data_IF_813305889544
#
_entry.id   IF_813305889544
#
_cell.length_a   1.000
_cell.length_b   1.000
_cell.length_c   1.000
_cell.angle_alpha   90.00
_cell.angle_beta   90.00
_cell.angle_gamma   90.00
#
_symmetry.space_group_name_H-M   'P 1'
#
loop_
_entity.id
_entity.type
_entity.pdbx_description
1 polymer ?
#
# COMPACT_ATOMS: atom_id res chain seq x y z
N UNK A 1 50.15 17.96 37.17
CA UNK A 1 49.15 17.93 36.72
C UNK A 1 50.09 16.98 35.01
N UNK A 2 50.94 18.10 34.24
CA UNK A 2 51.08 17.10 33.06
C UNK A 2 52.08 15.92 33.14
N UNK A 3 52.60 15.89 34.46
CA UNK A 3 53.48 14.20 34.72
C UNK A 3 52.46 13.11 34.57
N UNK A 4 51.07 13.69 34.92
CA UNK A 4 49.94 12.41 35.55
C UNK A 4 49.34 11.77 34.11
N UNK A 5 49.58 12.82 33.11
CA UNK A 5 49.28 12.93 31.43
C UNK A 5 49.77 12.17 31.14
N UNK A 6 51.16 11.85 31.21
CA UNK A 6 52.23 11.59 30.19
C UNK A 6 52.24 9.98 30.87
N UNK A 7 52.16 9.61 32.19
CA UNK A 7 52.47 8.73 32.99
C UNK A 7 51.29 7.46 32.41
N UNK A 8 49.89 8.43 32.01
CA UNK A 8 48.67 8.06 31.79
C UNK A 8 48.48 8.51 30.65
N UNK A 9 48.65 8.37 29.61
CA UNK A 9 48.42 8.83 28.21
C UNK A 9 47.76 7.43 27.49
N UNK A 10 47.47 6.53 28.06
CA UNK A 10 46.98 5.38 27.42
C UNK A 10 45.07 5.47 27.86
N UNK A 11 45.26 5.86 29.28
CA UNK A 11 43.94 6.45 29.67
C UNK A 11 43.43 7.47 28.99
N UNK A 12 44.40 8.39 28.38
CA UNK A 12 43.91 9.67 27.73
C UNK A 12 42.94 9.21 26.08
N UNK A 13 43.97 8.03 25.86
CA UNK A 13 43.62 8.04 24.32
C UNK A 13 42.25 7.06 24.31
N UNK A 14 42.19 5.99 25.66
CA UNK A 14 40.91 5.34 25.83
C UNK A 14 39.81 6.08 26.05
N UNK A 15 39.94 7.32 26.62
CA UNK A 15 38.72 8.37 27.39
C UNK A 15 38.24 8.84 25.46
N UNK A 16 39.35 9.35 24.66
CA UNK A 16 39.29 9.67 23.65
C UNK A 16 37.94 8.82 22.48
N UNK A 17 38.62 7.52 22.67
CA UNK A 17 38.35 6.48 21.93
C UNK A 17 36.51 6.40 22.30
N UNK A 18 36.38 6.34 23.82
CA UNK A 18 35.13 6.11 24.29
C UNK A 18 34.29 7.20 24.01
N UNK A 19 34.73 8.19 24.04
CA UNK A 19 33.99 9.29 23.66
C UNK A 19 33.61 9.81 22.21
N UNK A 20 34.60 9.30 21.17
CA UNK A 20 34.58 9.51 19.64
C UNK A 20 32.75 8.02 19.55
N UNK A 21 33.12 7.12 20.33
CA UNK A 21 32.19 5.96 19.82
C UNK A 21 30.53 6.44 20.96
N UNK A 22 30.43 7.29 21.99
CA UNK A 22 29.49 7.65 22.45
C UNK A 22 28.76 8.69 21.74
N UNK A 23 29.34 9.50 21.05
CA UNK A 23 29.00 10.46 19.79
C UNK A 23 28.44 9.69 18.68
N UNK A 24 28.92 8.41 18.37
CA UNK A 24 28.66 7.62 16.74
C UNK A 24 27.25 6.83 17.68
N UNK A 25 27.25 6.39 18.51
CA UNK A 25 26.26 6.01 18.79
C UNK A 25 24.95 6.57 19.55
N UNK A 26 24.76 7.82 19.27
CA UNK A 26 23.94 9.15 20.02
C UNK A 26 23.60 9.61 18.40
N UNK A 27 24.44 10.01 17.31
CA UNK A 27 24.21 10.37 16.20
C UNK A 27 23.29 9.14 15.47
N UNK A 28 23.58 7.99 15.87
CA UNK A 28 22.74 6.60 15.08
C UNK A 28 21.46 6.60 15.55
N UNK A 29 21.39 6.36 16.85
CA UNK A 29 20.10 6.26 17.65
C UNK A 29 19.20 7.37 17.31
N UNK A 30 19.28 8.88 17.03
CA UNK A 30 19.10 10.18 16.52
C UNK A 30 18.38 9.90 15.18
N UNK A 31 19.24 9.59 14.57
CA UNK A 31 18.93 9.51 13.06
C UNK A 31 17.92 8.14 12.98
N UNK A 32 17.84 6.61 13.53
CA UNK A 32 17.07 5.67 13.96
C UNK A 32 15.74 6.51 14.20
N UNK A 33 15.75 7.49 15.29
CA UNK A 33 14.76 7.65 15.89
C UNK A 33 13.83 8.88 14.69
N UNK A 34 14.79 9.99 14.27
CA UNK A 34 14.25 10.59 13.03
C UNK A 34 13.91 10.19 11.93
N UNK A 35 13.96 8.90 11.28
CA UNK A 35 13.43 8.22 10.60
C UNK A 35 12.31 7.73 10.76
N UNK A 36 11.73 6.54 12.61
CA UNK A 36 10.98 6.49 13.01
C UNK A 36 9.66 7.34 13.09
N UNK A 37 10.42 8.32 13.38
CA UNK A 37 9.46 9.85 13.51
C UNK A 37 8.86 10.41 12.53
N UNK A 38 9.39 10.03 11.21
CA UNK A 38 8.98 10.85 9.82
C UNK A 38 7.87 9.54 9.34
N UNK A 39 8.14 8.27 9.88
CA UNK A 39 7.20 7.24 9.36
C UNK A 39 6.17 7.52 10.17
N UNK A 40 6.27 7.37 11.18
CA UNK A 40 5.30 7.55 12.72
C UNK A 40 4.32 8.57 12.04
N UNK A 41 4.56 10.04 11.58
CA UNK A 41 3.66 11.25 10.92
C UNK A 41 3.65 10.77 9.34
N UNK A 42 3.71 10.01 8.71
CA UNK A 42 3.38 10.30 7.50
C UNK A 42 2.08 8.79 7.73
N UNK A 43 2.33 7.73 8.60
CA UNK A 43 0.96 6.84 8.84
C UNK A 43 0.10 7.59 9.83
N UNK A 44 0.36 8.61 10.81
CA UNK A 44 -1.08 9.54 11.12
C UNK A 44 -1.70 10.38 10.07
N UNK A 45 -0.95 10.64 8.98
CA UNK A 45 -1.64 11.82 8.26
C UNK A 45 -1.87 11.04 7.23
N UNK A 46 -1.73 9.73 6.75
CA UNK A 46 -2.38 8.79 5.89
C UNK A 46 -3.55 8.23 7.21
N UNK A 47 -3.70 8.02 8.15
CA UNK A 47 -5.18 7.50 8.79
C UNK A 47 -5.64 8.67 8.93
N UNK A 48 -5.13 9.51 9.20
CA UNK A 48 -6.14 11.10 9.25
C UNK A 48 -6.89 10.70 7.63
N UNK A 49 -6.37 11.28 6.78
CA UNK A 49 -6.67 11.02 5.80
C UNK A 49 -7.71 10.00 5.25
N UNK A 50 -7.61 8.84 6.09
CA UNK A 50 -8.23 7.85 5.52
C UNK A 50 -9.52 7.91 6.56
N UNK A 51 -9.31 8.17 7.59
CA UNK A 51 -10.29 8.72 8.64
C UNK A 51 -11.75 9.37 8.23
N UNK A 52 -11.36 10.57 7.62
CA UNK A 52 -11.37 11.74 7.18
C UNK A 52 -12.63 11.56 5.95
N UNK A 53 -11.93 10.62 5.02
CA UNK A 53 -12.30 9.98 3.91
C UNK A 53 -13.91 9.23 3.85
N UNK A 54 -13.28 8.01 4.54
CA UNK A 54 -14.05 6.76 4.81
C UNK A 54 -15.35 7.52 5.98
N UNK A 55 -14.94 8.97 6.58
CA UNK A 55 -16.23 9.26 7.56
C UNK A 55 -17.58 10.40 6.32
N UNK A 56 -16.81 10.84 5.74
CA UNK A 56 -17.56 11.29 4.32
C UNK A 56 -18.60 10.86 3.01
N UNK A 57 -17.94 9.33 3.32
CA UNK A 57 -18.37 8.28 2.84
C UNK A 57 -19.68 7.33 3.38
N UNK A 58 -19.78 7.36 4.65
CA UNK A 58 -20.33 6.67 5.30
C UNK A 58 -21.79 6.07 4.94
N UNK A 59 -22.41 7.81 4.41
CA UNK A 59 -23.56 7.15 3.96
C UNK A 59 -23.44 7.74 2.53
N UNK A 60 -22.88 6.71 1.12
CA UNK A 60 -23.05 7.05 0.16
C UNK A 60 -24.35 7.07 -0.60
N UNK A 61 -24.67 8.55 -0.88
CA UNK A 61 -26.12 8.82 -1.71
C UNK A 61 -25.42 8.72 -3.68
N UNK A 62 -26.56 8.98 -4.22
CA UNK A 62 -26.14 9.13 -5.52
C UNK A 62 -25.73 10.41 -6.22
N UNK A 63 -26.67 11.58 -5.21
CA UNK A 63 -26.20 12.64 -5.16
C UNK A 63 -24.40 13.05 -5.04
N UNK A 64 -24.60 12.27 -4.13
CA UNK A 64 -22.77 12.61 -2.94
C UNK A 64 -21.87 11.86 -4.22
N UNK A 65 -21.94 10.77 -4.63
CA UNK A 65 -21.89 9.82 -5.77
C UNK A 65 -21.11 10.75 -7.14
N UNK A 66 -22.43 11.38 -7.32
CA UNK A 66 -21.98 12.37 -8.63
C UNK A 66 -21.67 13.74 -8.98
N UNK A 67 -21.36 14.14 -7.40
CA UNK A 67 -20.88 15.78 -7.05
C UNK A 67 -19.57 15.25 -6.95
N UNK A 68 -18.89 14.36 -5.62
CA UNK A 68 -18.01 13.69 -4.62
C UNK A 68 -16.52 13.92 -6.32
N UNK A 69 -15.27 14.16 -5.63
CA UNK A 69 -13.91 14.22 -6.26
C UNK A 69 -13.74 12.85 -6.52
N UNK A 70 -13.49 12.75 -7.82
CA UNK A 70 -13.05 11.18 -8.16
C UNK A 70 -12.28 10.63 -7.25
N UNK A 71 -11.07 11.39 -6.87
CA UNK A 71 -10.07 9.82 -6.17
C UNK A 71 -10.54 9.62 -4.36
N UNK A 72 -11.75 10.72 -4.13
CA UNK A 72 -12.31 10.77 -2.88
C UNK A 72 -12.99 9.88 -2.81
N UNK A 73 -14.38 9.62 -4.08
CA UNK A 73 -15.00 8.76 -4.08
C UNK A 73 -14.50 7.14 -3.91
N UNK A 74 -13.68 7.01 -5.05
CA UNK A 74 -13.20 5.67 -4.44
C UNK A 74 -12.38 5.15 -3.80
N UNK A 75 -12.07 5.99 -2.52
CA UNK A 75 -11.38 5.43 -2.00
C UNK A 75 -12.12 5.86 -0.55
N UNK A 76 -12.97 6.50 -0.60
CA UNK A 76 -14.56 6.29 0.46
C UNK A 76 -14.83 5.51 0.21
N UNK A 77 -15.35 4.76 -0.68
CA UNK A 77 -16.01 3.86 -1.16
C UNK A 77 -15.08 2.42 -0.31
N UNK A 78 -13.97 2.18 -0.88
CA UNK A 78 -13.06 1.27 -0.53
C UNK A 78 -12.64 1.26 1.09
N UNK A 79 -12.79 2.37 1.62
CA UNK A 79 -12.30 2.72 2.90
C UNK A 79 -13.58 2.63 4.35
N UNK A 80 -14.67 2.29 3.36
CA UNK A 80 -15.56 1.90 4.22
C UNK A 80 -16.07 0.30 4.04
N UNK A 81 -15.56 0.02 2.65
CA UNK A 81 -15.71 -1.85 2.62
C UNK A 81 -14.28 -1.89 3.87
N UNK A 82 -13.56 -1.91 4.00
CA UNK A 82 -12.30 -1.85 4.63
C UNK A 82 -12.70 -1.96 6.37
N UNK A 83 -13.59 -0.95 6.76
CA UNK A 83 -13.97 -0.84 7.90
C UNK A 83 -15.25 -1.45 8.22
N UNK A 84 -15.73 -2.30 7.56
CA UNK A 84 -16.71 -3.51 7.44
C UNK A 84 -15.90 -5.12 7.54
N UNK A 85 -14.87 -5.13 7.09
CA UNK A 85 -14.06 -6.28 6.88
C UNK A 85 -13.19 -6.29 8.27
N UNK A 86 -12.46 -4.97 8.74
CA UNK A 86 -12.07 -4.98 9.62
C UNK A 86 -12.51 -5.38 11.22
N UNK A 87 -13.86 -5.54 10.98
CA UNK A 87 -14.61 -6.02 12.43
C UNK A 87 -15.12 -7.51 12.49
N UNK A 88 -15.23 -8.60 11.14
CA UNK A 88 -15.09 -9.56 10.66
C UNK A 88 -14.07 -10.07 11.60
N UNK A 89 -14.19 -11.59 12.65
CA UNK A 89 -13.52 -12.29 12.90
C UNK A 89 -12.64 -12.98 11.57
N UNK A 90 -13.15 -13.55 10.88
CA UNK A 90 -12.47 -13.59 9.17
C UNK A 90 -12.94 -12.74 8.18
N UNK A 91 -11.36 -11.95 8.40
CA UNK A 91 -11.43 -11.25 6.94
C UNK A 91 -11.95 -11.80 5.84
N UNK A 92 -11.14 -13.05 5.25
CA UNK A 92 -10.76 -13.54 3.73
C UNK A 92 -12.55 -14.59 3.86
N UNK A 93 -13.46 -14.85 4.91
CA UNK A 93 -14.32 -15.07 4.52
C UNK A 93 -15.33 -13.95 4.72
N UNK A 94 -15.15 -12.91 4.99
CA UNK A 94 -16.12 -11.69 4.84
C UNK A 94 -16.06 -10.74 3.12
N UNK A 95 -14.80 -10.98 3.05
CA UNK A 95 -14.28 -10.48 1.52
C UNK A 95 -15.20 -11.08 0.64
N UNK A 96 -15.00 -12.43 0.68
CA UNK A 96 -15.79 -13.32 -0.36
C UNK A 96 -16.95 -13.50 0.03
N UNK A 97 -17.76 -12.96 0.82
CA UNK A 97 -19.07 -12.71 0.88
C UNK A 97 -19.75 -11.35 0.48
N UNK A 98 -18.85 -10.05 0.30
CA UNK A 98 -19.26 -9.14 -0.44
C UNK A 98 -19.63 -9.17 -1.81
N UNK A 99 -20.49 -8.18 -2.48
CA UNK A 99 -20.71 -8.63 -3.71
C UNK A 99 -19.23 -7.94 -4.78
N UNK A 100 -19.54 -8.66 -6.27
CA UNK A 100 -18.31 -8.59 -6.73
C UNK A 100 -18.11 -7.31 -7.07
N UNK A 101 -18.56 -6.56 -7.30
CA UNK A 101 -18.45 -4.69 -7.26
C UNK A 101 -17.47 -4.68 -6.41
N UNK A 102 -18.07 -4.92 -4.90
CA UNK A 102 -17.44 -4.31 -4.11
C UNK A 102 -16.37 -5.23 -3.68
N UNK A 103 -16.07 -6.16 -4.27
CA UNK A 103 -14.45 -7.24 -4.21
C UNK A 103 -13.94 -6.44 -4.94
N UNK A 104 -14.03 -6.25 -6.44
CA UNK A 104 -12.95 -5.28 -7.42
C UNK A 104 -12.96 -3.97 -7.11
N UNK A 105 -13.70 -3.00 -6.09
CA UNK A 105 -13.16 -1.79 -5.70
C UNK A 105 -12.22 -1.72 -4.66
N UNK A 106 -12.42 -3.35 -3.30
CA UNK A 106 -11.52 -3.09 -2.35
C UNK A 106 -10.20 -3.86 -3.11
N UNK A 107 -10.04 -4.67 -3.54
CA UNK A 107 -9.40 -5.13 -4.25
C UNK A 107 -8.49 -4.52 -4.83
N UNK A 108 -8.97 -3.77 -6.13
CA UNK A 108 -8.25 -2.65 -6.46
C UNK A 108 -7.81 -0.98 -6.51
N UNK A 109 -8.33 -0.81 -4.74
CA UNK A 109 -7.91 -0.10 -3.91
C UNK A 109 -6.42 -0.57 -3.14
N UNK A 110 -5.98 -1.67 -2.84
CA UNK A 110 -4.69 -2.51 -2.63
C UNK A 110 -3.43 -2.42 -3.94
N UNK A 111 -4.18 -2.65 -5.07
CA UNK A 111 -3.53 -2.53 -6.14
C UNK A 111 -3.23 -1.18 -6.58
N UNK A 112 -3.46 0.47 -6.43
CA UNK A 112 -2.92 1.39 -6.08
C UNK A 112 -2.38 1.26 -5.20
N UNK A 113 -2.89 1.31 -3.59
CA UNK A 113 -2.01 1.62 -2.64
C UNK A 113 -0.79 1.05 -2.55
N UNK A 114 -0.43 -0.08 -2.57
CA UNK A 114 0.97 -0.89 -2.58
C UNK A 114 1.46 -1.14 -3.85
N UNK A 115 0.77 -1.48 -5.29
CA UNK A 115 1.05 -1.67 -6.06
C UNK A 115 1.42 -0.51 -7.64
N UNK A 116 1.02 0.72 -7.04
CA UNK A 116 1.23 1.62 -8.15
C UNK A 116 2.55 1.91 -8.63
N UNK A 117 3.39 1.65 -7.58
CA UNK A 117 5.00 2.07 -8.18
C UNK A 117 6.09 1.09 -8.60
N UNK A 118 5.02 -0.32 -7.91
CA UNK A 118 5.70 -1.86 -8.52
C UNK A 118 4.71 -2.53 -7.83
N UNK A 119 4.09 -3.35 -8.88
CA UNK A 119 3.69 -4.37 -8.77
C UNK A 119 3.36 -5.54 -8.07
N UNK A 120 4.89 -5.74 -7.74
CA UNK A 120 5.26 -7.03 -6.81
C UNK A 120 5.20 -6.49 -5.40
N UNK A 121 5.05 -5.38 -4.72
CA UNK A 121 5.07 -5.28 -4.08
C UNK A 121 3.68 -5.28 -2.95
N UNK A 122 3.03 -5.35 -4.17
CA UNK A 122 1.15 -5.43 -3.66
C UNK A 122 1.11 -7.25 -3.95
N UNK A 123 1.87 -8.05 -4.22
CA UNK A 123 2.28 -9.49 -4.16
C UNK A 123 2.75 -9.73 -2.84
N UNK A 124 3.77 -9.23 -2.86
CA UNK A 124 4.56 -9.41 -1.66
C UNK A 124 3.13 -9.05 -0.28
N UNK A 125 2.68 -8.62 -0.31
CA UNK A 125 1.68 -7.73 0.80
C UNK A 125 0.42 -8.63 1.25
N UNK A 126 0.08 -8.76 -0.44
CA UNK A 126 -1.07 -9.55 -0.36
C UNK A 126 -1.62 -10.86 -1.10
N UNK A 127 -2.31 -11.62 -0.57
CA UNK A 127 -2.16 -13.08 -1.19
C UNK A 127 -4.16 -13.25 -1.53
N UNK A 128 -3.96 -14.43 -1.49
CA UNK A 128 -5.74 -15.60 -1.49
C UNK A 128 -6.09 -15.09 -0.43
N UNK A 129 -7.69 -14.61 -0.60
CA UNK A 129 -8.30 -14.29 -1.70
C UNK A 129 -8.36 -13.11 -2.74
N UNK A 130 -7.67 -12.22 -2.27
CA UNK A 130 -7.64 -10.84 -2.45
C UNK A 130 -6.92 -10.88 -4.07
N UNK A 131 -5.91 -11.27 -4.35
CA UNK A 131 -4.93 -11.10 -5.53
C UNK A 131 -5.90 -11.91 -6.42
N UNK A 132 -6.60 -12.96 -6.68
CA UNK A 132 -7.03 -13.28 -8.47
C UNK A 132 -7.87 -11.89 -8.25
N UNK A 133 -8.65 -11.70 -7.67
CA UNK A 133 -9.64 -10.93 -7.49
C UNK A 133 -9.21 -9.79 -8.57
N UNK A 134 -7.96 -9.01 -7.49
CA UNK A 134 -7.14 -7.87 -8.30
C UNK A 134 -7.20 -7.98 -9.88
N UNK A 135 -6.60 -9.31 -10.00
CA UNK A 135 -6.45 -9.85 -11.53
C UNK A 135 -7.90 -8.95 -12.41
N UNK A 136 -8.84 -10.10 -12.04
CA UNK A 136 -10.24 -9.70 -12.50
C UNK A 136 -10.50 -8.15 -12.89
N UNK A 137 -10.15 -7.56 -11.71
CA UNK A 137 -10.17 -6.04 -11.35
C UNK A 137 -10.20 -5.13 -12.29
N UNK A 138 -8.73 -5.36 -12.23
CA UNK A 138 -7.67 -4.73 -13.20
C UNK A 138 -8.02 -4.36 -14.59
N UNK A 139 -8.38 -6.28 -14.94
CA UNK A 139 -8.80 -6.30 -16.21
C UNK A 139 -10.14 -5.62 -16.69
N UNK A 140 -11.32 -5.54 -15.98
CA UNK A 140 -12.22 -5.05 -16.51
C UNK A 140 -12.25 -4.23 -16.51
N UNK A 141 -11.46 -3.21 -15.06
CA UNK A 141 -11.93 -1.66 -14.62
C UNK A 141 -10.55 -0.94 -16.08
N UNK A 142 -9.48 -1.55 -15.82
CA UNK A 142 -7.93 -0.64 -16.45
C UNK A 142 -8.19 -1.26 -17.98
N UNK A 143 -9.06 -2.11 -17.84
CA UNK A 143 -8.84 -2.99 -19.56
C UNK A 143 -7.79 -3.74 -19.81
N UNK A 144 -7.90 -4.95 -21.03
CA UNK A 144 -7.38 -6.01 -20.75
C UNK A 144 -5.33 -5.89 -20.99
N UNK A 145 -4.98 -5.02 -21.64
CA UNK A 145 -3.40 -4.89 -20.96
C UNK A 145 -2.89 -4.26 -20.03
N UNK A 146 -4.01 -4.18 -19.02
CA UNK A 146 -3.57 -3.76 -17.94
C UNK A 146 -3.69 -5.25 -17.03
N UNK A 147 -4.55 -6.03 -17.26
CA UNK A 147 -4.85 -7.19 -17.12
C UNK A 147 -3.70 -7.93 -17.36
N UNK A 148 -3.37 -8.35 -18.30
CA UNK A 148 -2.44 -8.91 -19.08
C UNK A 148 -0.87 -8.72 -18.48
N UNK A 149 -0.56 -7.54 -17.93
CA UNK A 149 0.59 -6.68 -17.12
C UNK A 149 0.42 -7.26 -15.80
N UNK A 150 -0.41 -7.12 -15.33
CA UNK A 150 -1.16 -7.91 -13.45
C UNK A 150 -0.71 -9.29 -14.12
N UNK A 151 -1.37 -10.17 -14.70
CA UNK A 151 -1.61 -11.77 -14.84
C UNK A 151 0.54 -12.45 -15.06
N UNK A 152 1.19 -11.38 -15.81
CA UNK A 152 2.34 -11.85 -16.25
C UNK A 152 3.00 -11.84 -15.47
N UNK A 153 2.58 -10.39 -14.20
CA UNK A 153 3.75 -10.29 -12.86
C UNK A 153 2.77 -11.60 -11.75
N UNK A 154 1.60 -11.66 -11.55
CA UNK A 154 0.44 -12.32 -10.82
C UNK A 154 1.31 -13.95 -10.96
N UNK A 155 1.63 -14.58 -12.34
CA UNK A 155 2.22 -15.74 -11.95
C UNK A 155 3.27 -16.35 -11.36
N UNK A 156 4.20 -15.30 -11.06
CA UNK A 156 5.69 -15.94 -10.32
C UNK A 156 4.83 -15.57 -9.22
N UNK A 157 4.17 -14.80 -8.59
CA UNK A 157 4.38 -15.10 -6.94
C UNK A 157 2.91 -15.90 -6.43
N UNK A 158 2.32 -16.58 -7.90
CA UNK A 158 1.53 -17.64 -7.33
C UNK A 158 1.85 -18.70 -6.59
N UNK A 159 1.83 -18.87 -5.05
CA UNK A 159 2.68 -19.86 -4.62
C UNK A 159 2.03 -21.67 -4.82
N UNK A 160 1.06 -21.52 -5.77
CA UNK A 160 0.55 -22.89 -6.37
C UNK A 160 1.10 -23.06 -7.80
N UNK A 161 2.40 -22.19 -8.36
CA UNK A 161 2.61 -21.98 -9.70
C UNK A 161 4.41 -22.20 -9.28
N UNK A 162 4.41 -23.78 -9.65
CA UNK A 162 5.58 -24.39 -9.18
C UNK A 162 6.56 -23.98 -10.57
N UNK A 163 6.23 -23.59 -11.91
CA UNK A 163 6.56 -23.50 -12.98
C UNK A 163 7.64 -22.54 -13.05
N UNK A 164 7.06 -21.21 -12.39
CA UNK A 164 7.57 -19.96 -13.11
C UNK A 164 9.10 -19.54 -11.56
N UNK A 165 9.92 -19.14 -11.87
CA UNK A 165 10.98 -19.09 -10.88
C UNK A 165 10.88 -17.20 -10.77
N UNK A 166 10.92 -16.64 -9.65
CA UNK A 166 11.20 -15.51 -9.23
C UNK A 166 12.26 -14.99 -9.90
N UNK A 167 11.93 -14.45 -11.39
CA UNK A 167 13.65 -13.75 -11.52
C UNK A 167 13.68 -12.20 -11.37
N UNK A 168 14.54 -11.66 -10.59
CA UNK A 168 14.26 -10.02 -10.13
C UNK A 168 14.68 -9.19 -11.15
N UNK A 169 15.43 -9.36 -12.53
CA UNK A 169 15.60 -8.65 -13.52
C UNK A 169 14.32 -8.38 -14.12
N UNK A 170 13.57 -9.83 -14.73
CA UNK A 170 12.17 -9.79 -15.21
C UNK A 170 11.19 -8.75 -14.22
N UNK A 171 11.10 -9.66 -12.76
CA UNK A 171 10.01 -8.07 -11.97
C UNK A 171 10.45 -6.96 -11.84
N UNK A 172 11.69 -6.58 -12.15
CA UNK A 172 12.06 -5.05 -12.46
C UNK A 172 11.42 -4.63 -13.63
N UNK A 173 11.63 -5.59 -14.65
CA UNK A 173 10.71 -4.60 -16.00
C UNK A 173 9.24 -4.52 -16.01
N UNK A 174 8.80 -6.16 -15.58
CA UNK A 174 7.18 -6.05 -15.34
C UNK A 174 7.03 -4.82 -14.68
N UNK A 175 7.24 -4.98 -13.07
CA UNK A 175 7.04 -3.17 -12.24
C UNK A 175 7.19 -2.00 -13.30
N UNK A 176 8.06 -2.03 -13.91
CA UNK A 176 8.30 -0.75 -14.68
C UNK A 176 7.39 -0.38 -15.65
N UNK A 177 6.74 -1.73 -16.33
CA UNK A 177 5.60 -1.52 -17.14
C UNK A 177 4.21 -1.42 -16.64
N UNK A 178 3.93 -2.04 -16.18
CA UNK A 178 2.51 -1.69 -14.82
C UNK A 178 2.47 -0.33 -14.68
N UNK A 179 3.84 0.20 -13.51
CA UNK A 179 3.83 1.57 -13.56
C UNK A 179 3.22 2.88 -14.51
N UNK A 180 4.12 2.51 -15.15
CA UNK A 180 4.18 3.56 -16.46
C UNK A 180 2.34 3.46 -17.16
N UNK A 181 1.85 2.24 -17.49
CA UNK A 181 0.75 2.15 -17.93
C UNK A 181 -0.25 2.71 -17.03
N UNK A 182 -0.15 2.65 -15.84
CA UNK A 182 -0.86 3.35 -14.78
C UNK A 182 -0.51 5.00 -14.56
N UNK A 183 0.56 5.62 -15.05
CA UNK A 183 0.99 6.94 -14.91
C UNK A 183 0.11 7.46 -16.61
N UNK A 184 -0.02 6.34 -17.28
CA UNK A 184 -1.19 7.08 -18.59
C UNK A 184 -2.52 6.46 -18.20
N UNK A 185 -3.04 6.33 -17.42
CA UNK A 185 -4.37 5.62 -17.03
C UNK A 185 -4.72 6.34 -16.39
N UNK A 186 -5.98 7.35 -16.05
CA UNK A 186 -6.81 7.77 -14.94
C UNK A 186 -7.33 7.16 -14.22
N UNK A 187 -6.35 6.22 -13.56
CA UNK A 187 -6.87 5.06 -12.70
C UNK A 187 -7.92 5.12 -11.59
N UNK A 188 -8.01 6.05 -10.90
CA UNK A 188 -9.38 6.68 -9.99
C UNK A 188 -10.13 7.42 -10.65
N UNK A 189 -9.99 7.80 -11.76
CA UNK A 189 -11.56 8.19 -12.70
C UNK A 189 -12.17 6.90 -13.16
N UNK A 190 -11.58 6.00 -13.49
CA UNK A 190 -12.13 4.83 -13.91
C UNK A 190 -12.77 3.63 -13.20
N UNK A 191 -11.76 4.17 -11.85
CA UNK A 191 -12.32 2.90 -10.54
C UNK A 191 -13.91 3.76 -9.84
N UNK A 192 -13.65 5.48 -9.97
CA UNK A 192 -14.74 6.15 -10.08
C UNK A 192 -15.84 6.14 -10.86
N UNK A 193 -16.03 5.98 -12.21
CA UNK A 193 -17.03 5.48 -12.86
C UNK A 193 -17.55 3.91 -12.90
N UNK A 194 -16.77 3.08 -12.52
CA UNK A 194 -17.45 1.73 -11.96
C UNK A 194 -18.21 1.86 -10.51
N UNK A 195 -17.56 2.23 -9.66
CA UNK A 195 -18.65 2.95 -8.60
C UNK A 195 -19.75 3.26 -9.00
N UNK A 196 -19.78 4.35 -9.75
CA UNK A 196 -20.93 5.23 -10.44
C UNK A 196 -22.29 3.98 -10.96
N UNK A 197 -21.23 3.54 -11.66
CA UNK A 197 -22.45 2.67 -12.86
C UNK A 197 -23.03 0.98 -11.84
N UNK A 198 -22.00 0.73 -11.11
CA UNK A 198 -22.73 -0.27 -9.97
C UNK A 198 -23.63 0.32 -8.61
N UNK A 199 -23.81 1.52 -8.63
CA UNK A 199 -24.46 2.82 -7.02
C UNK A 199 -24.95 1.44 -6.26
N UNK A 200 -25.66 1.02 -6.55
CA UNK A 200 -26.73 0.12 -5.49
C UNK A 200 -25.84 -0.61 -4.95
N UNK A 201 -24.87 -1.19 -5.52
CA UNK A 201 -23.95 -2.18 -4.12
C UNK A 201 -23.20 -1.66 -3.78
N UNK A 202 -22.94 -0.63 -3.34
CA UNK A 202 -22.41 0.45 -2.58
C UNK A 202 -23.54 1.18 -1.88
N UNK A 203 -24.47 1.44 -2.03
CA UNK A 203 -25.22 2.55 -1.18
C UNK A 203 -26.05 1.07 -0.28
N UNK A 204 -25.69 2.09 1.45
CA UNK A 204 -25.84 1.05 2.25
C UNK A 204 -27.83 1.21 2.31
N UNK A 205 -28.86 0.04 2.23
CA UNK A 205 -29.96 0.61 2.57
C UNK A 205 -30.30 0.92 4.19
#
# INVERSE_FOLDING_TARGET
MLSAVLEYWYLSLVFVAVSVLTVFVVFKAYKASAQVGAERKKVIERLKYENRTRAAFANLTSELAQAAEVKALFYGVALNIQAGLEKESDMNAAFEKLTTPQQYIYALYYVLLDGSQKLSEFFKKNGKPLTPIAGEAVHLIFGCKAGELYNDEYAAFDGDNEDISLITAEILQKDQAFATFLEQTNANALAAGYIKKNLENFIRA
#
